data_IF_346640529588
#
_entry.id   IF_346640529588
#
_cell.length_a   1.000
_cell.length_b   1.000
_cell.length_c   1.000
_cell.angle_alpha   90.00
_cell.angle_beta   90.00
_cell.angle_gamma   90.00
#
_symmetry.space_group_name_H-M   'P 1'
#
loop_
_entity.id
_entity.type
_entity.pdbx_description
1 polymer ?
#
# COMPACT_ATOMS: atom_id res chain seq x y z
N UNK A 1 15.51 2.08 7.67
CA UNK A 1 15.75 2.79 8.22
C UNK A 1 15.73 2.65 10.11
N UNK A 2 14.98 1.33 10.06
CA UNK A 2 14.96 1.21 11.47
C UNK A 2 15.70 0.54 12.37
N UNK A 3 16.54 0.90 13.56
CA UNK A 3 17.58 0.67 14.44
C UNK A 3 17.61 -0.56 15.05
N UNK A 4 16.49 -1.63 14.49
CA UNK A 4 16.18 -3.58 14.58
C UNK A 4 16.99 -4.19 13.80
N UNK A 5 17.20 -3.83 11.86
CA UNK A 5 17.73 -3.93 11.23
C UNK A 5 19.34 -3.30 10.76
N UNK A 6 19.26 -2.23 10.99
CA UNK A 6 20.59 -1.51 10.67
C UNK A 6 21.14 -1.31 12.22
N UNK A 7 22.17 -2.12 11.96
CA UNK A 7 23.23 -2.39 13.40
C UNK A 7 25.07 -1.29 12.77
N UNK A 8 25.01 -0.65 11.66
CA UNK A 8 25.91 -0.41 11.45
C UNK A 8 26.54 0.68 12.99
N UNK A 9 27.73 0.80 12.53
CA UNK A 9 28.68 1.73 13.40
C UNK A 9 29.49 3.24 12.38
N UNK A 10 29.06 2.79 11.61
CA UNK A 10 29.63 3.95 10.55
C UNK A 10 28.81 5.01 10.34
N UNK A 11 29.09 5.89 9.16
CA UNK A 11 28.47 6.93 9.19
C UNK A 11 26.68 6.62 8.61
N UNK A 12 26.41 5.72 8.41
CA UNK A 12 25.41 5.28 8.40
C UNK A 12 24.28 4.07 8.64
N UNK A 13 25.16 4.38 10.16
CA UNK A 13 24.47 3.57 11.16
C UNK A 13 24.55 4.67 12.77
N UNK A 14 23.77 3.69 13.46
CA UNK A 14 23.70 4.59 15.39
C UNK A 14 22.77 5.92 15.06
N UNK A 15 22.84 7.18 14.55
CA UNK A 15 22.02 8.30 14.72
C UNK A 15 20.74 8.15 13.83
N UNK A 16 19.28 8.57 14.03
CA UNK A 16 18.07 9.10 13.08
C UNK A 16 19.18 9.49 11.95
N UNK A 17 19.66 10.70 11.81
CA UNK A 17 20.28 11.09 10.39
C UNK A 17 21.55 10.68 9.91
N UNK A 18 21.89 9.17 10.28
CA UNK A 18 22.83 8.51 9.59
C UNK A 18 22.12 7.50 9.44
N UNK A 19 20.84 6.50 9.80
CA UNK A 19 20.16 6.13 9.00
C UNK A 19 19.43 6.14 8.00
N UNK A 20 19.50 8.17 7.75
CA UNK A 20 18.49 8.41 7.23
C UNK A 20 19.44 9.01 5.92
N UNK A 21 20.73 8.81 5.77
CA UNK A 21 21.87 9.63 5.22
C UNK A 21 21.56 8.84 3.49
N UNK A 22 21.35 7.64 3.52
CA UNK A 22 21.55 6.78 2.16
C UNK A 22 19.94 7.04 1.39
N UNK A 23 19.36 7.77 2.09
CA UNK A 23 17.85 8.68 1.23
C UNK A 23 18.29 9.56 1.14
N UNK A 24 18.83 10.19 1.68
CA UNK A 24 19.04 11.72 1.33
C UNK A 24 20.01 11.46 0.24
N UNK A 25 20.77 11.07 0.28
CA UNK A 25 22.25 10.33 -1.19
C UNK A 25 21.59 10.45 -2.09
N UNK A 26 20.52 9.74 -2.27
CA UNK A 26 19.75 8.96 -3.25
C UNK A 26 18.97 10.32 -3.39
N UNK A 27 18.44 11.14 -2.99
CA UNK A 27 17.05 12.34 -3.24
C UNK A 27 18.44 13.24 -4.14
N UNK A 28 19.52 13.56 -2.85
CA UNK A 28 20.46 14.36 -3.43
C UNK A 28 21.14 14.01 -4.97
N UNK A 29 21.21 12.79 -5.67
CA UNK A 29 21.73 11.98 -6.65
C UNK A 29 20.63 12.11 -7.74
N UNK A 30 19.17 12.07 -7.31
CA UNK A 30 18.03 11.85 -8.32
C UNK A 30 18.28 13.86 -8.39
N UNK A 31 18.28 14.62 -7.78
CA UNK A 31 17.53 16.20 -8.19
C UNK A 31 19.31 16.53 -8.76
N UNK A 32 20.02 15.97 -8.97
CA UNK A 32 21.53 16.53 -9.82
C UNK A 32 21.39 16.37 -11.34
N UNK A 33 20.72 15.20 -11.31
CA UNK A 33 19.84 14.67 -12.55
C UNK A 33 18.85 15.13 -13.03
N UNK A 34 17.71 15.61 -12.06
CA UNK A 34 16.57 16.36 -12.52
C UNK A 34 16.44 17.56 -12.11
N UNK A 35 16.21 18.63 -12.81
CA UNK A 35 15.94 20.21 -11.95
C UNK A 35 14.79 20.56 -11.67
N UNK A 36 14.55 20.99 -10.77
CA UNK A 36 13.69 21.29 -10.38
C UNK A 36 12.61 21.69 -11.38
N UNK A 37 13.35 23.03 -12.21
CA UNK A 37 12.39 23.43 -13.32
C UNK A 37 11.39 23.08 -14.27
N UNK A 38 11.79 21.77 -13.87
CA UNK A 38 10.75 20.69 -15.12
C UNK A 38 9.48 20.05 -14.38
N UNK A 39 9.61 20.71 -13.08
CA UNK A 39 7.86 20.24 -12.73
C UNK A 39 8.61 18.79 -12.15
N UNK A 40 9.23 18.08 -12.03
CA UNK A 40 8.89 16.44 -11.53
C UNK A 40 9.56 16.26 -10.50
N UNK A 41 7.66 15.47 -9.95
CA UNK A 41 7.74 15.49 -8.53
C UNK A 41 8.66 13.85 -8.09
N UNK A 42 8.93 14.00 -6.79
CA UNK A 42 9.57 13.16 -6.01
C UNK A 42 8.85 13.26 -4.85
N UNK A 43 8.60 11.80 -4.48
CA UNK A 43 8.20 11.48 -3.36
C UNK A 43 8.62 10.69 -2.57
N UNK A 44 8.82 10.25 -1.20
CA UNK A 44 8.84 9.14 -0.67
C UNK A 44 7.75 8.41 0.13
N UNK A 45 7.81 7.35 0.54
CA UNK A 45 7.18 6.07 0.88
C UNK A 45 7.63 5.55 2.40
N UNK A 46 7.14 5.98 3.05
CA UNK A 46 7.10 5.56 4.91
C UNK A 46 6.50 4.58 5.33
N UNK A 47 6.69 3.37 5.94
CA UNK A 47 5.88 2.30 6.76
C UNK A 47 5.83 2.87 8.25
N UNK A 48 4.99 3.00 8.77
CA UNK A 48 3.97 3.24 10.17
C UNK A 48 4.76 2.11 10.96
N UNK A 49 4.81 0.94 10.65
CA UNK A 49 5.62 -0.62 11.37
C UNK A 49 6.97 -0.40 11.99
N UNK A 50 7.71 0.44 10.90
CA UNK A 50 9.12 0.77 11.71
C UNK A 50 9.09 1.74 12.76
N UNK A 51 8.28 2.28 13.14
CA UNK A 51 7.59 2.71 14.82
C UNK A 51 6.88 1.99 15.31
N UNK A 52 6.89 1.36 15.94
CA UNK A 52 5.89 -0.01 16.93
C UNK A 52 7.28 0.00 18.02
N UNK A 53 6.62 -0.82 19.01
CA UNK A 53 7.40 -0.92 20.64
C UNK A 53 9.11 -1.53 20.36
N UNK A 54 9.34 -2.37 19.39
CA UNK A 54 11.02 -2.68 19.41
C UNK A 54 11.70 -2.02 18.40
N UNK A 55 11.03 -1.17 17.70
CA UNK A 55 11.72 -0.42 16.49
C UNK A 55 11.71 1.36 16.62
N UNK A 56 11.53 1.66 15.74
CA UNK A 56 11.57 3.47 16.05
C UNK A 56 10.49 3.78 16.88
N UNK A 57 10.93 4.90 17.85
CA UNK A 57 9.37 5.51 18.77
C UNK A 57 8.56 6.31 17.89
N UNK A 58 7.75 7.14 18.03
CA UNK A 58 6.95 8.12 17.66
C UNK A 58 7.49 9.39 17.42
N UNK A 59 8.51 9.15 18.28
CA UNK A 59 9.99 10.43 18.27
C UNK A 59 10.92 10.51 17.48
N UNK A 60 11.52 9.37 17.15
CA UNK A 60 12.26 8.63 16.34
C UNK A 60 11.20 8.97 14.59
N UNK A 61 10.38 8.69 14.61
CA UNK A 61 9.48 8.85 13.55
C UNK A 61 9.21 10.38 13.27
N UNK A 62 8.90 11.55 14.07
CA UNK A 62 8.55 12.93 13.63
C UNK A 62 10.06 13.16 13.80
N UNK A 63 11.17 12.84 14.07
CA UNK A 63 12.74 13.11 13.38
C UNK A 63 13.01 12.96 12.30
N UNK A 64 12.63 11.53 11.38
CA UNK A 64 12.80 10.91 10.23
C UNK A 64 11.62 11.72 9.53
N UNK A 65 10.31 11.78 9.67
CA UNK A 65 9.84 12.64 9.47
C UNK A 65 10.51 14.81 8.90
N UNK A 66 10.97 14.92 10.04
CA UNK A 66 11.26 16.18 9.70
C UNK A 66 12.44 16.55 9.03
N UNK A 67 13.12 15.63 8.89
CA UNK A 67 14.21 15.04 7.73
C UNK A 67 13.83 15.55 6.50
N UNK A 68 12.48 14.15 6.58
CA UNK A 68 11.78 14.06 4.97
C UNK A 68 11.41 15.84 4.45
N UNK A 69 10.75 16.26 5.50
CA UNK A 69 10.24 18.06 5.35
C UNK A 69 11.70 18.70 4.79
N UNK A 70 12.64 18.98 5.53
CA UNK A 70 13.96 19.45 5.07
C UNK A 70 14.44 19.39 3.67
N UNK A 71 15.06 17.88 3.74
CA UNK A 71 15.34 17.65 2.15
C UNK A 71 14.57 17.70 1.10
N UNK A 72 13.12 18.11 1.03
CA UNK A 72 12.51 18.75 0.19
C UNK A 72 11.73 17.54 -0.88
N UNK A 73 11.53 16.85 -0.10
CA UNK A 73 10.38 15.40 -0.81
C UNK A 73 9.23 16.17 -1.44
N UNK A 74 8.52 16.01 -2.55
CA UNK A 74 7.03 16.81 -2.98
C UNK A 74 5.99 16.36 -2.33
N UNK A 75 6.15 14.90 -1.71
CA UNK A 75 4.90 14.24 -0.96
C UNK A 75 5.75 12.99 -0.11
N UNK A 76 4.81 12.71 1.23
CA UNK A 76 5.03 11.85 1.64
C UNK A 76 4.20 10.25 1.71
N UNK A 77 4.10 9.40 1.12
CA UNK A 77 3.42 8.58 1.27
C UNK A 77 3.37 7.47 2.55
N UNK A 78 2.80 7.59 3.87
CA UNK A 78 2.42 7.23 4.65
C UNK A 78 1.49 5.84 4.84
N UNK A 79 2.15 4.74 4.92
CA UNK A 79 1.67 3.77 5.17
C UNK A 79 1.98 2.42 6.50
N UNK A 80 1.52 1.49 6.42
CA UNK A 80 1.76 1.12 7.31
C UNK A 80 1.30 -0.65 6.96
N UNK A 81 2.02 -2.15 8.18
CA UNK A 81 1.77 -3.30 8.17
C UNK A 81 3.39 -3.56 8.08
N UNK A 82 3.67 -4.59 8.71
CA UNK A 82 5.01 -5.18 8.25
C UNK A 82 4.77 -6.57 7.43
N UNK A 83 5.96 -7.39 6.35
CA UNK A 83 5.60 -8.22 5.79
C UNK A 83 6.45 -9.27 6.71
N UNK A 84 7.08 -9.25 7.80
CA UNK A 84 7.98 -9.88 8.81
C UNK A 84 6.84 -10.22 9.91
N UNK A 85 5.82 -9.49 10.23
CA UNK A 85 4.52 -9.73 10.95
C UNK A 85 3.41 -10.28 10.44
N UNK A 86 2.58 -11.22 10.24
CA UNK A 86 1.25 -11.27 9.81
C UNK A 86 0.10 -10.61 10.43
N UNK A 87 0.73 -9.35 10.22
CA UNK A 87 -0.43 -8.55 11.38
C UNK A 87 -1.54 -7.89 10.86
N UNK A 88 -2.30 -8.54 9.85
CA UNK A 88 -3.45 -8.81 9.65
C UNK A 88 -3.96 -9.95 10.79
N UNK A 89 -3.55 -10.48 11.49
CA UNK A 89 -4.07 -11.34 12.84
C UNK A 89 -4.75 -11.37 13.57
N UNK A 90 -4.74 -9.65 14.04
CA UNK A 90 -5.47 -9.30 15.65
C UNK A 90 -5.44 -8.13 15.34
N UNK A 91 -7.04 -7.31 14.46
CA UNK A 91 -7.46 -6.20 14.78
C UNK A 91 -8.48 -6.34 15.86
N UNK A 92 -8.96 -5.72 16.61
CA UNK A 92 -10.47 -5.20 17.22
C UNK A 92 -11.32 -4.50 16.34
N UNK A 93 -12.69 -5.10 16.61
CA UNK A 93 -13.63 -4.36 15.69
C UNK A 93 -13.88 -2.88 15.67
N UNK A 94 -13.52 -2.30 16.75
CA UNK A 94 -13.62 -0.78 16.55
C UNK A 94 -12.60 0.19 15.86
N UNK A 95 -11.89 -1.15 15.50
CA UNK A 95 -10.61 -0.40 14.78
C UNK A 95 -11.07 -0.95 13.31
N UNK A 96 -11.55 -1.38 13.07
CA UNK A 96 -11.93 -1.74 11.46
C UNK A 96 -13.03 -0.98 11.22
N UNK A 97 -13.74 -0.48 11.71
CA UNK A 97 -14.87 0.40 12.09
C UNK A 97 -14.90 1.54 11.38
N UNK A 98 -13.58 2.05 12.04
CA UNK A 98 -13.28 3.43 11.72
C UNK A 98 -11.94 4.06 10.79
N UNK A 99 -12.24 3.04 9.95
CA UNK A 99 -11.21 2.81 8.79
C UNK A 99 -9.67 3.56 9.66
N UNK A 100 -9.14 3.23 10.97
CA UNK A 100 -8.14 4.27 11.67
C UNK A 100 -6.86 3.51 11.52
N UNK A 101 -6.43 2.74 11.42
CA UNK A 101 -5.60 1.83 11.54
C UNK A 101 -3.93 2.79 11.29
N UNK A 102 -4.12 3.77 10.36
CA UNK A 102 -3.34 4.86 10.00
C UNK A 102 -3.40 6.14 10.10
N UNK A 103 -4.71 6.47 10.26
CA UNK A 103 -4.92 7.49 10.87
C UNK A 103 -4.46 8.25 12.11
N UNK A 104 -4.73 7.63 13.53
CA UNK A 104 -4.06 8.03 14.67
C UNK A 104 -2.53 8.17 14.46
N UNK A 105 -1.99 7.49 13.82
CA UNK A 105 -0.35 7.43 13.40
C UNK A 105 -0.52 9.08 12.43
N UNK A 106 -0.66 8.90 11.64
CA UNK A 106 -0.99 10.38 10.45
C UNK A 106 -1.08 10.99 11.02
N UNK A 107 -2.09 11.47 11.97
CA UNK A 107 -2.66 12.42 12.86
C UNK A 107 -1.38 13.20 13.75
N UNK A 108 -0.95 12.44 14.15
CA UNK A 108 0.73 12.71 15.01
C UNK A 108 2.04 12.98 14.39
N UNK A 109 1.81 12.95 12.71
CA UNK A 109 2.95 13.13 12.30
C UNK A 109 2.73 14.35 11.33
N UNK A 110 1.65 14.07 10.36
CA UNK A 110 0.81 15.22 9.81
C UNK A 110 1.72 16.45 10.37
N UNK A 111 1.50 17.18 11.26
CA UNK A 111 2.34 18.52 11.81
C UNK A 111 3.71 19.00 10.97
N UNK A 112 4.15 17.41 11.33
CA UNK A 112 5.52 17.49 10.93
C UNK A 112 5.88 18.46 10.08
N UNK A 113 4.77 18.05 8.95
CA UNK A 113 5.14 18.25 7.12
C UNK A 113 4.42 19.70 7.12
N UNK A 114 4.92 20.94 6.73
CA UNK A 114 4.34 22.27 6.05
C UNK A 114 4.10 22.53 4.70
N UNK A 115 5.56 21.74 4.37
CA UNK A 115 5.49 21.83 2.72
C UNK A 115 5.27 20.68 1.39
N UNK A 116 6.13 19.77 2.29
CA UNK A 116 5.27 18.23 1.85
C UNK A 116 3.99 18.01 1.84
N UNK A 117 3.55 17.59 0.69
CA UNK A 117 2.03 16.63 0.52
C UNK A 117 2.28 15.44 1.32
N UNK A 118 0.99 15.12 2.00
CA UNK A 118 1.18 13.81 2.58
C UNK A 118 0.04 12.89 2.21
N UNK A 119 0.16 11.70 1.89
CA UNK A 119 -0.61 10.81 1.27
C UNK A 119 -0.99 9.96 2.33
N UNK A 120 -2.16 9.33 2.45
CA UNK A 120 -2.14 7.82 3.43
C UNK A 120 -2.70 6.85 2.64
N UNK A 121 -1.99 5.63 3.09
CA UNK A 121 -2.79 4.09 2.04
C UNK A 121 -2.97 3.52 3.52
N UNK A 122 -4.11 2.82 3.34
CA UNK A 122 -3.99 1.86 3.93
C UNK A 122 -5.63 1.42 4.47
N UNK A 123 -6.32 0.53 3.69
CA UNK A 123 -8.05 0.07 3.96
C UNK A 123 -8.95 1.26 3.51
N UNK A 124 -8.69 2.06 3.15
CA UNK A 124 -9.44 3.08 2.54
C UNK A 124 -10.94 2.09 1.16
N UNK A 125 -11.99 2.46 1.87
CA UNK A 125 -12.94 1.66 1.14
C UNK A 125 -14.47 2.27 0.77
N UNK A 126 -14.57 3.65 1.47
CA UNK A 126 -15.62 4.38 1.37
C UNK A 126 -15.57 6.09 1.02
N UNK A 127 -16.11 6.33 0.10
CA UNK A 127 -15.73 8.06 -0.36
C UNK A 127 -16.33 8.70 1.01
N UNK A 128 -17.41 8.43 1.52
CA UNK A 128 -17.03 9.29 2.97
C UNK A 128 -16.17 9.62 3.39
N UNK A 129 -15.43 8.00 3.74
CA UNK A 129 -14.11 7.97 4.88
C UNK A 129 -12.96 8.76 4.15
N UNK A 130 -13.15 8.35 2.71
CA UNK A 130 -12.03 9.57 2.51
C UNK A 130 -12.05 10.84 2.25
N UNK A 131 -13.18 11.50 2.11
CA UNK A 131 -13.54 12.97 1.71
C UNK A 131 -12.93 13.60 2.94
N UNK A 132 -13.82 12.69 4.13
CA UNK A 132 -13.28 13.22 5.54
C UNK A 132 -12.42 13.34 5.61
N UNK A 133 -11.24 12.46 5.71
CA UNK A 133 -9.99 12.56 6.08
C UNK A 133 -8.88 13.77 5.47
N UNK A 134 -9.59 13.95 4.16
CA UNK A 134 -9.16 15.24 3.19
C UNK A 134 -9.13 16.21 4.10
N UNK A 135 -10.93 16.82 4.22
CA UNK A 135 -11.49 17.63 4.91
C UNK A 135 -10.93 18.08 6.15
N UNK A 136 -10.77 16.71 6.79
CA UNK A 136 -9.98 16.89 8.67
C UNK A 136 -8.87 17.53 8.65
N UNK A 137 -8.25 17.52 7.57
CA UNK A 137 -6.38 17.83 7.09
C UNK A 137 -5.57 16.66 8.02
N UNK A 138 -6.42 15.54 7.79
CA UNK A 138 -5.01 14.44 8.50
C UNK A 138 -4.40 14.11 6.85
N UNK A 139 -4.57 14.23 5.90
CA UNK A 139 -3.71 13.90 4.54
C UNK A 139 -4.30 14.67 3.85
N UNK A 140 -3.75 15.02 2.60
CA UNK A 140 -3.70 15.94 1.63
C UNK A 140 -4.11 14.85 0.34
N UNK A 141 -3.70 13.38 0.44
CA UNK A 141 -4.34 13.03 -0.75
C UNK A 141 -4.30 11.61 -0.13
N UNK A 142 -5.32 10.50 -0.96
CA UNK A 142 -5.51 9.01 -0.57
C UNK A 142 -4.87 8.17 -1.53
N UNK A 143 -4.05 7.44 -0.83
CA UNK A 143 -3.75 5.75 -1.48
C UNK A 143 -4.73 4.77 -1.53
N UNK A 144 -4.73 4.11 -2.94
CA UNK A 144 -5.26 3.17 -2.81
C UNK A 144 -4.51 1.66 -3.55
N UNK A 145 -4.94 1.04 -2.71
CA UNK A 145 -4.42 -0.37 -2.87
C UNK A 145 -5.27 -1.58 -3.86
N UNK A 146 -5.37 -2.84 -2.90
CA UNK A 146 -6.49 -3.86 -3.39
C UNK A 146 -7.42 -3.15 -3.77
N UNK A 147 -8.51 -2.47 -3.89
CA UNK A 147 -9.46 -2.10 -4.21
C UNK A 147 -9.31 -1.69 -6.18
N UNK A 148 -8.70 -1.14 -6.31
CA UNK A 148 -8.06 -0.71 -7.44
C UNK A 148 -7.48 -1.75 -8.69
N UNK A 149 -6.94 -3.35 -7.56
CA UNK A 149 -6.36 -4.34 -8.20
C UNK A 149 -8.17 -4.85 -9.33
N UNK A 150 -9.13 -4.53 -8.11
CA UNK A 150 -10.63 -5.01 -8.63
C UNK A 150 -11.05 -4.24 -9.75
N UNK A 151 -11.13 -3.14 -9.44
CA UNK A 151 -11.84 -1.53 -10.16
C UNK A 151 -10.92 -0.97 -10.51
N UNK A 152 -10.41 -0.84 -11.54
CA UNK A 152 -8.79 0.09 -11.85
C UNK A 152 -9.24 1.56 -12.02
N UNK A 153 -10.71 1.79 -12.41
CA UNK A 153 -11.57 3.07 -12.88
C UNK A 153 -11.85 3.77 -11.51
N UNK A 154 -12.18 2.94 -10.21
CA UNK A 154 -13.09 3.01 -8.97
C UNK A 154 -12.24 4.87 -8.79
N UNK A 155 -11.26 5.36 -8.63
CA UNK A 155 -11.26 6.42 -8.16
C UNK A 155 -11.83 7.59 -9.47
N UNK A 156 -11.81 7.54 -10.76
CA UNK A 156 -13.05 8.13 -11.30
C UNK A 156 -14.31 7.92 -11.39
N UNK A 157 -14.99 6.68 -10.97
CA UNK A 157 -16.71 6.59 -10.30
C UNK A 157 -16.84 7.29 -9.33
N UNK A 158 -15.75 7.72 -8.31
CA UNK A 158 -16.24 7.80 -7.03
C UNK A 158 -15.99 9.55 -7.42
N UNK A 159 -15.16 10.28 -7.82
CA UNK A 159 -14.93 11.61 -8.94
C UNK A 159 -16.50 11.77 -9.39
N UNK A 160 -16.78 10.82 -10.17
CA UNK A 160 -18.20 11.67 -10.99
C UNK A 160 -19.33 11.11 -10.20
N UNK A 161 -19.30 10.32 -9.10
CA UNK A 161 -20.42 10.58 -8.04
C UNK A 161 -21.46 8.99 -8.55
N UNK A 162 -20.98 8.36 -9.30
CA UNK A 162 -21.22 6.93 -9.64
C UNK A 162 -21.36 5.93 -8.96
N UNK A 163 -20.26 5.71 -8.26
CA UNK A 163 -20.38 4.63 -6.73
C UNK A 163 -19.39 5.84 -5.74
N UNK A 164 -20.17 5.65 -4.38
CA UNK A 164 -19.39 5.97 -3.21
C UNK A 164 -18.67 4.78 -2.33
N UNK A 165 -18.32 3.21 -3.06
CA UNK A 165 -17.27 2.51 -2.12
C UNK A 165 -16.56 1.69 -3.05
N UNK A 166 -15.56 1.06 -3.06
CA UNK A 166 -15.37 0.04 -3.55
C UNK A 166 -16.17 -1.63 -3.51
N UNK A 167 -16.14 -2.13 -4.29
CA UNK A 167 -16.86 -3.37 -4.42
C UNK A 167 -16.19 -4.51 -3.20
N UNK A 168 -17.78 -4.78 -2.04
CA UNK A 168 -17.65 -5.82 -1.11
C UNK A 168 -17.24 -7.19 -1.30
N UNK A 169 -15.85 -7.41 -1.69
CA UNK A 169 -15.09 -8.51 -2.01
C UNK A 169 -15.63 -9.58 -0.89
N UNK A 170 -16.25 -10.98 -1.33
CA UNK A 170 -16.69 -12.09 -0.20
C UNK A 170 -15.52 -13.24 -0.10
N UNK A 171 -14.30 -12.86 -0.18
CA UNK A 171 -13.16 -13.24 0.97
C UNK A 171 -12.25 -12.37 1.82
N UNK A 172 -11.73 -12.94 2.90
CA UNK A 172 -11.88 -12.91 4.10
C UNK A 172 -10.11 -11.72 4.19
N UNK A 173 -10.61 -10.12 4.01
CA UNK A 173 -9.80 -9.36 4.32
C UNK A 173 -8.76 -9.32 4.58
N UNK A 174 -8.63 -9.88 5.92
CA UNK A 174 -7.88 -10.42 7.15
C UNK A 174 -6.69 -11.13 6.45
N UNK A 175 -7.04 -12.23 5.42
CA UNK A 175 -5.73 -13.20 4.93
C UNK A 175 -4.85 -12.10 4.12
N UNK A 176 -3.95 -12.28 4.05
CA UNK A 176 -2.80 -11.62 3.76
C UNK A 176 -2.53 -12.47 2.35
N UNK A 177 -2.53 -14.07 2.52
CA UNK A 177 -1.99 -14.52 1.38
C UNK A 177 -3.06 -14.46 0.28
N UNK A 178 -4.46 -14.86 0.90
CA UNK A 178 -5.41 -15.00 -0.20
C UNK A 178 -5.82 -13.51 -0.86
N UNK A 179 -5.53 -12.01 0.11
CA UNK A 179 -5.46 -10.89 -0.70
C UNK A 179 -4.42 -10.33 -1.25
N UNK A 180 -3.39 -11.18 -0.99
CA UNK A 180 -1.91 -10.64 -2.00
C UNK A 180 -2.35 -11.38 -3.03
N UNK A 181 -2.70 -12.95 -3.26
CA UNK A 181 -3.10 -13.77 -4.50
C UNK A 181 -3.87 -12.88 -5.62
N UNK A 182 -4.94 -12.93 -4.76
CA UNK A 182 -6.06 -12.11 -5.75
C UNK A 182 -5.75 -10.52 -6.04
N UNK A 183 -5.37 -9.55 -5.74
CA UNK A 183 -4.62 -8.25 -6.26
C UNK A 183 -3.55 -8.69 -7.41
N UNK A 184 -2.70 -9.67 -7.12
CA UNK A 184 -1.36 -9.93 -8.53
C UNK A 184 -2.19 -11.13 -9.50
N UNK A 185 -3.51 -11.69 -8.88
CA UNK A 185 -3.90 -12.48 -10.21
C UNK A 185 -4.76 -11.10 -11.09
N UNK A 186 -5.68 -10.10 -10.21
CA UNK A 186 -6.44 -9.19 -11.12
C UNK A 186 -5.37 -8.41 -11.53
N UNK A 187 -4.44 -8.26 -11.18
CA UNK A 187 -3.38 -6.82 -12.09
C UNK A 187 -3.00 -7.58 -13.19
N UNK A 188 -2.61 -9.72 -13.42
CA UNK A 188 -2.53 -10.01 -14.31
C UNK A 188 -3.87 -10.13 -15.33
N UNK A 189 -4.80 -10.20 -14.57
CA UNK A 189 -5.85 -10.32 -15.84
C UNK A 189 -6.27 -9.16 -16.62
N UNK A 190 -6.03 -7.89 -16.06
CA UNK A 190 -6.21 -6.66 -16.21
C UNK A 190 -4.77 -5.95 -17.64
N UNK A 191 -3.88 -6.98 -17.28
CA UNK A 191 -2.62 -6.82 -18.31
C UNK A 191 -2.87 -8.04 -20.03
N UNK A 192 -3.70 -8.43 -19.87
CA UNK A 192 -3.68 -9.62 -20.82
C UNK A 192 -4.01 -9.03 -22.05
N UNK A 193 -4.82 -7.46 -21.96
CA UNK A 193 -5.35 -7.20 -23.33
C UNK A 193 -5.30 -5.78 -23.00
N UNK A 194 -4.94 -4.76 -24.45
CA UNK A 194 -4.69 -3.37 -24.53
C UNK A 194 -6.41 -3.22 -24.07
N UNK A 195 -5.67 -1.68 -23.11
CA UNK A 195 -7.27 -0.87 -22.95
C UNK A 195 -8.23 -0.69 -24.19
N UNK A 196 -7.99 -0.59 -25.44
CA UNK A 196 -8.53 -0.04 -26.51
C UNK A 196 -9.35 -1.51 -26.77
N UNK A 197 -9.21 -2.53 -26.12
CA UNK A 197 -10.09 -3.56 -26.64
C UNK A 197 -11.16 -4.29 -25.94
N UNK A 198 -10.89 -3.41 -24.66
CA UNK A 198 -11.90 -3.80 -23.28
C UNK A 198 -12.88 -2.88 -23.71
N UNK A 199 -14.48 -2.73 -23.24
CA UNK A 199 -15.20 -2.07 -22.93
C UNK A 199 -15.45 -1.34 -21.64
N UNK A 200 -14.95 -2.03 -20.90
CA UNK A 200 -14.73 -1.56 -19.40
C UNK A 200 -13.40 -2.04 -18.81
N UNK A 201 -12.81 -1.28 -17.79
CA UNK A 201 -11.53 -1.83 -17.87
C UNK A 201 -11.36 -2.53 -16.65
N UNK A 202 -12.99 -3.46 -16.13
CA UNK A 202 -12.54 -4.18 -15.52
C UNK A 202 -13.24 -5.82 -16.02
N UNK A 203 -12.94 -5.71 -17.87
CA UNK A 203 -13.30 -6.90 -17.95
C UNK A 203 -12.40 -7.61 -18.27
N UNK A 204 -12.65 -9.34 -17.86
CA UNK A 204 -11.62 -10.44 -18.21
C UNK A 204 -11.04 -10.21 -16.42
N UNK A 205 -11.48 -8.96 -15.41
CA UNK A 205 -10.98 -9.45 -14.17
C UNK A 205 -11.79 -9.95 -12.86
N UNK A 206 -11.66 -10.81 -12.21
CA UNK A 206 -12.38 -11.90 -11.67
C UNK A 206 -12.84 -10.62 -10.67
N UNK A 207 -14.52 -10.76 -10.87
CA UNK A 207 -15.23 -10.11 -9.53
C UNK A 207 -15.18 -10.83 -8.26
N UNK A 208 -14.65 -10.47 -7.43
CA UNK A 208 -14.53 -11.56 -5.92
C UNK A 208 -15.79 -10.69 -5.08
N UNK A 209 -16.77 -9.73 -5.52
CA UNK A 209 -17.63 -9.25 -4.88
C UNK A 209 -19.20 -10.76 -5.27
N UNK A 210 -18.74 -11.31 -6.14
CA UNK A 210 -19.69 -12.41 -6.31
C UNK A 210 -19.26 -13.90 -5.46
N UNK A 211 -20.73 -14.07 -5.03
CA UNK A 211 -20.08 -15.47 -3.47
C UNK A 211 -19.22 -16.26 -4.79
N UNK A 212 -20.23 -16.58 -5.86
CA UNK A 212 -19.46 -18.16 -6.42
C UNK A 212 -17.75 -18.03 -7.38
N UNK A 213 -18.08 -16.53 -7.18
CA UNK A 213 -16.62 -16.39 -8.14
C UNK A 213 -15.50 -16.30 -6.83
N UNK A 214 -15.30 -15.82 -5.90
CA UNK A 214 -14.97 -15.91 -4.69
C UNK A 214 -14.58 -17.16 -4.08
N UNK A 215 -15.37 -18.36 -4.33
CA UNK A 215 -15.62 -19.37 -3.51
C UNK A 215 -14.43 -19.97 -4.49
N UNK A 216 -14.78 -20.51 -6.16
CA UNK A 216 -13.95 -20.60 -6.69
C UNK A 216 -12.51 -20.17 -6.83
N UNK A 217 -12.52 -19.11 -6.43
CA UNK A 217 -10.70 -18.04 -6.21
C UNK A 217 -10.06 -19.05 -4.97
N UNK A 218 -10.96 -19.38 -4.35
CA UNK A 218 -10.52 -20.06 -2.65
C UNK A 218 -10.00 -21.35 -3.13
N UNK A 219 -10.28 -21.74 -3.99
CA UNK A 219 -10.52 -23.05 -4.54
C UNK A 219 -9.16 -23.08 -5.09
N UNK A 220 -8.88 -22.22 -5.94
CA UNK A 220 -7.88 -22.19 -6.99
C UNK A 220 -6.56 -21.53 -6.11
N UNK A 221 -6.71 -20.79 -5.30
CA UNK A 221 -5.47 -20.66 -4.63
C UNK A 221 -5.18 -21.40 -3.28
N UNK A 222 -6.03 -22.08 -3.07
CA UNK A 222 -5.52 -23.26 -1.87
C UNK A 222 -4.63 -24.22 -2.40
N UNK A 223 -5.13 -24.94 -4.13
CA UNK A 223 -4.35 -25.75 -4.93
C UNK A 223 -3.06 -24.73 -5.68
N UNK A 224 -2.87 -23.29 -5.76
CA UNK A 224 -1.78 -22.71 -6.39
C UNK A 224 -0.41 -22.62 -4.78
N UNK A 225 -1.75 -22.36 -3.68
CA UNK A 225 -0.68 -22.70 -2.40
C UNK A 225 0.25 -23.76 -2.13
N UNK A 226 -0.52 -24.85 -2.17
CA UNK A 226 0.18 -26.47 -1.91
C UNK A 226 1.38 -26.37 -3.16
N UNK A 227 0.70 -25.93 -4.40
CA UNK A 227 2.20 -26.05 -5.59
C UNK A 227 3.22 -25.38 -5.39
N UNK A 228 3.10 -24.19 -4.83
CA UNK A 228 4.16 -23.47 -4.25
C UNK A 228 5.14 -23.78 -2.89
N UNK A 229 4.41 -24.52 -2.36
CA UNK A 229 5.37 -24.79 -1.23
C UNK A 229 5.97 -26.13 -1.62
N UNK A 230 5.27 -27.01 -2.66
CA UNK A 230 6.27 -28.42 -3.31
C UNK A 230 7.40 -27.32 -4.13
N UNK A 231 7.05 -26.28 -4.87
CA UNK A 231 8.83 -25.79 -5.20
C UNK A 231 9.39 -25.44 -4.45
N UNK A 232 9.26 -24.82 -3.46
CA UNK A 232 10.00 -23.92 -2.42
C UNK A 232 10.71 -25.04 -1.32
N UNK A 233 9.94 -26.27 -1.49
CA UNK A 233 10.70 -27.45 -0.51
C UNK A 233 11.97 -27.87 -1.99
N UNK A 234 11.39 -27.73 -3.32
CA UNK A 234 12.92 -28.43 -3.86
C UNK A 234 13.32 -27.07 -4.24
N UNK A 235 13.62 -26.11 -3.33
CA UNK A 235 14.47 -25.20 -3.38
C UNK A 235 14.78 -24.34 -5.08
N UNK A 236 13.45 -24.68 -5.60
CA UNK A 236 12.96 -24.03 -7.08
C UNK A 236 12.51 -22.55 -7.07
N UNK A 237 12.98 -21.57 -8.08
CA UNK A 237 12.16 -19.92 -7.62
C UNK A 237 11.14 -20.48 -8.24
N UNK A 238 10.02 -19.86 -7.57
CA UNK A 238 8.48 -19.24 -7.87
C UNK A 238 8.22 -18.20 -9.24
N UNK A 239 8.05 -18.91 -10.21
CA UNK A 239 7.89 -17.65 -11.26
C UNK A 239 6.35 -17.13 -11.61
N UNK A 240 6.13 -16.02 -11.94
CA UNK A 240 5.02 -15.63 -12.21
C UNK A 240 3.43 -15.09 -11.33
N UNK A 241 2.30 -15.13 -11.62
CA UNK A 241 1.47 -15.25 -10.48
C UNK A 241 0.27 -16.09 -10.44
N UNK A 242 -0.84 -16.81 -9.66
CA UNK A 242 -1.36 -17.65 -10.03
C UNK A 242 -2.62 -17.35 -11.07
N UNK A 243 -2.31 -18.35 -11.99
CA UNK A 243 -2.91 -18.68 -12.91
C UNK A 243 -4.39 -19.29 -12.72
N UNK A 244 -5.96 -18.21 -13.00
CA UNK A 244 -6.83 -17.96 -12.81
C UNK A 244 -7.89 -17.74 -13.72
N UNK A 245 -9.05 -18.32 -13.71
CA UNK A 245 -10.41 -18.29 -15.09
C UNK A 245 -11.68 -18.11 -14.42
N UNK A 246 -11.61 -16.66 -14.64
CA UNK A 246 -13.20 -16.56 -14.20
C UNK A 246 -14.80 -17.24 -14.21
N UNK A 247 -15.03 -17.69 -13.15
CA UNK A 247 -16.64 -18.26 -13.47
C UNK A 247 -17.69 -17.71 -13.84
N UNK A 248 -17.45 -16.37 -13.46
CA UNK A 248 -18.86 -15.33 -13.35
C UNK A 248 -17.99 -14.31 -15.25
N UNK A 249 -18.79 -14.08 -15.89
CA UNK A 249 -18.95 -13.52 -17.40
C UNK A 249 -19.63 -11.93 -16.82
#
# INVERSE_FOLDING_TARGET
>A
MSPTTNKRTDMYGGSVWNRMRVIIEILEAMRREIDMSTGFLIGIKANSVEFQEDGLGIDDAKAMCGIMEECGFDFVELSGGTIEKLAFHHMRDSTRKREAFFLDFAEKIRPVFKKTAVYVTGGWRTAPAMVRAVMDGTTDGIGLGRPITAEPDLPAKILHGECYSAADTKINQDDFGITSTASNTQMRQMGKRPCAEVKNLTDDVADLSHPAEAENFKKAALKYFQTIEEIAKRHEPIYGVMEYTNVVI
#
